data_IF_316589070416
#
_entry.id   IF_316589070416
#
_cell.length_a   1.000
_cell.length_b   1.000
_cell.length_c   1.000
_cell.angle_alpha   90.00
_cell.angle_beta   90.00
_cell.angle_gamma   90.00
#
_symmetry.space_group_name_H-M   'P 1'
#
loop_
_entity.id
_entity.type
_entity.pdbx_description
1 polymer ?
#
# COMPACT_ATOMS: atom_id res chain seq x y z
N UNK A 1 4.63 7.60 18.17
CA UNK A 1 3.63 6.72 16.85
C UNK A 1 4.36 6.91 15.51
N UNK A 2 4.12 5.64 15.13
CA UNK A 2 4.70 6.38 13.46
C UNK A 2 4.18 4.91 12.88
N UNK A 3 3.89 5.89 11.42
CA UNK A 3 2.58 4.97 10.48
C UNK A 3 3.09 4.71 9.32
N UNK A 4 3.17 3.79 8.27
CA UNK A 4 4.14 3.28 7.25
C UNK A 4 2.93 2.94 6.15
N UNK A 5 2.45 3.92 5.71
CA UNK A 5 1.71 4.26 4.28
C UNK A 5 1.96 3.30 3.00
N UNK A 6 1.89 2.38 2.68
CA UNK A 6 2.08 2.40 1.15
C UNK A 6 1.51 2.83 0.07
N UNK A 7 2.04 2.80 -1.23
CA UNK A 7 2.05 3.95 -2.38
C UNK A 7 1.70 2.67 -3.59
N UNK A 8 0.60 2.45 -3.89
CA UNK A 8 0.19 1.77 -5.03
C UNK A 8 -0.01 2.13 -6.31
N UNK A 9 -0.05 1.22 -7.69
CA UNK A 9 -0.17 2.04 -8.91
C UNK A 9 -1.59 1.97 -9.08
N UNK A 10 -2.69 1.86 -8.34
CA UNK A 10 -3.86 1.61 -8.50
C UNK A 10 -4.58 1.32 -7.00
N UNK A 11 -6.29 1.02 -7.03
CA UNK A 11 -6.72 0.79 -5.90
C UNK A 11 -7.00 -0.51 -5.70
N UNK A 12 -7.22 -1.00 -4.13
CA UNK A 12 -6.87 -2.43 -3.86
C UNK A 12 -8.50 -2.91 -4.65
N UNK A 13 -9.53 -2.17 -4.39
CA UNK A 13 -11.03 -2.62 -5.61
C UNK A 13 -10.30 -3.10 -7.01
N UNK A 14 -9.70 -2.05 -7.98
CA UNK A 14 -9.33 -1.72 -8.87
C UNK A 14 -8.35 -2.99 -9.48
N UNK A 15 -7.12 -3.40 -8.19
CA UNK A 15 -6.26 -4.34 -8.34
C UNK A 15 -7.17 -5.91 -8.67
N UNK A 16 -8.43 -6.07 -7.22
CA UNK A 16 -9.19 -7.15 -7.48
C UNK A 16 -9.77 -7.48 -8.66
N UNK A 17 -10.48 -6.56 -9.01
CA UNK A 17 -11.21 -6.82 -10.44
C UNK A 17 -10.34 -6.90 -11.40
N UNK A 18 -8.88 -6.41 -11.96
CA UNK A 18 -8.04 -6.72 -13.03
C UNK A 18 -7.24 -7.78 -12.08
N UNK A 19 -6.83 -8.45 -10.93
CA UNK A 19 -6.47 -9.61 -10.92
C UNK A 19 -7.06 -11.05 -11.27
N UNK A 20 -8.69 -10.69 -10.82
CA UNK A 20 -9.80 -12.12 -11.08
C UNK A 20 -9.47 -12.23 -12.40
N UNK A 21 -9.91 -11.53 -13.10
CA UNK A 21 -10.32 -11.46 -14.67
C UNK A 21 -8.71 -11.95 -15.47
N UNK A 22 -7.21 -11.22 -15.08
CA UNK A 22 -6.21 -11.79 -15.64
C UNK A 22 -6.13 -13.46 -15.52
N UNK A 23 -6.39 -13.85 -13.86
CA UNK A 23 -6.46 -14.88 -13.51
C UNK A 23 -6.71 -15.88 -14.06
N UNK A 24 -8.27 -15.57 -14.22
CA UNK A 24 -8.88 -16.12 -14.60
C UNK A 24 -9.09 -17.02 -16.15
N UNK A 25 -8.45 -15.74 -17.37
CA UNK A 25 -8.20 -16.02 -18.37
C UNK A 25 -6.66 -16.66 -18.84
N UNK A 26 -5.78 -16.53 -17.73
CA UNK A 26 -4.67 -17.08 -17.73
C UNK A 26 -4.70 -18.62 -17.21
N UNK A 27 -5.91 -18.77 -16.07
CA UNK A 27 -6.04 -20.52 -15.87
C UNK A 27 -6.69 -20.99 -17.26
N UNK A 28 -7.48 -20.56 -17.85
CA UNK A 28 -8.12 -21.09 -18.55
C UNK A 28 -7.43 -21.28 -20.16
N UNK A 29 -6.45 -20.62 -20.13
CA UNK A 29 -5.08 -20.16 -21.30
C UNK A 29 -4.16 -21.68 -20.62
N UNK A 30 -3.64 -21.91 -19.56
CA UNK A 30 -2.98 -23.21 -18.68
C UNK A 30 -3.96 -24.47 -19.40
N UNK A 31 -5.27 -24.59 -18.79
CA UNK A 31 -6.30 -25.47 -18.92
C UNK A 31 -5.99 -26.37 -20.15
N UNK A 32 -6.40 -25.31 -21.34
CA UNK A 32 -6.20 -25.33 -22.80
C UNK A 32 -5.52 -26.24 -23.47
N UNK A 33 -4.04 -25.60 -22.70
CA UNK A 33 -2.40 -26.09 -23.23
C UNK A 33 -2.03 -27.12 -22.84
N UNK A 34 -3.01 -27.83 -22.04
CA UNK A 34 -2.65 -29.29 -21.01
C UNK A 34 -3.26 -30.35 -21.93
N UNK A 35 -2.63 -31.13 -22.66
CA UNK A 35 -3.11 -32.20 -23.58
C UNK A 35 -3.92 -33.32 -22.52
N UNK A 36 -5.00 -33.91 -22.45
CA UNK A 36 -5.62 -34.77 -21.66
C UNK A 36 -6.71 -34.30 -20.40
N UNK A 37 -7.09 -35.15 -19.93
CA UNK A 37 -7.91 -34.38 -18.67
C UNK A 37 -7.20 -34.30 -17.59
N UNK A 38 -7.08 -32.73 -17.45
CA UNK A 38 -6.79 -32.02 -16.49
C UNK A 38 -6.95 -32.61 -15.20
N UNK A 39 -6.39 -33.40 -14.05
CA UNK A 39 -6.92 -33.73 -12.47
C UNK A 39 -7.01 -32.64 -11.50
N UNK A 40 -8.22 -32.76 -10.55
CA UNK A 40 -7.92 -31.81 -9.93
C UNK A 40 -6.66 -31.51 -9.35
N UNK A 41 -6.10 -32.55 -8.66
CA UNK A 41 -4.81 -32.16 -8.10
C UNK A 41 -3.85 -31.15 -8.99
N UNK A 42 -3.49 -31.30 -10.33
CA UNK A 42 -3.31 -30.98 -11.51
C UNK A 42 -3.56 -29.01 -11.14
N UNK A 43 -4.97 -29.10 -11.58
CA UNK A 43 -6.07 -27.56 -11.36
C UNK A 43 -5.49 -26.95 -10.06
N UNK A 44 -5.33 -27.43 -9.21
CA UNK A 44 -4.55 -26.90 -7.48
C UNK A 44 -3.32 -26.66 -7.70
N UNK A 45 -2.35 -27.29 -8.40
CA UNK A 45 -1.23 -26.75 -8.11
C UNK A 45 -0.97 -26.01 -9.73
N UNK A 46 -1.87 -26.02 -10.73
CA UNK A 46 -1.42 -24.64 -11.91
C UNK A 46 -1.80 -23.47 -11.32
N UNK A 47 -3.04 -23.07 -10.80
CA UNK A 47 -3.55 -21.87 -9.61
C UNK A 47 -2.85 -21.42 -8.70
N UNK A 48 -2.00 -22.79 -7.63
CA UNK A 48 -0.84 -22.15 -6.70
C UNK A 48 0.06 -21.20 -7.43
N UNK A 49 0.31 -22.27 -8.36
CA UNK A 49 1.68 -21.89 -9.55
C UNK A 49 1.27 -20.23 -10.11
N UNK A 50 0.28 -20.16 -11.16
CA UNK A 50 0.06 -19.12 -11.30
C UNK A 50 -0.16 -17.51 -10.30
N UNK A 51 -1.08 -18.12 -9.28
CA UNK A 51 -1.14 -16.98 -8.03
C UNK A 51 0.42 -16.27 -7.52
N UNK A 52 1.69 -17.39 -7.14
CA UNK A 52 2.87 -17.12 -7.22
C UNK A 52 2.96 -15.89 -8.11
N UNK A 53 3.29 -16.40 -9.43
CA UNK A 53 3.34 -15.61 -10.79
C UNK A 53 2.90 -14.21 -10.95
N UNK A 54 1.49 -14.17 -10.68
CA UNK A 54 0.90 -12.77 -10.67
C UNK A 54 0.98 -12.36 -9.65
N UNK A 55 1.52 -12.70 -8.29
CA UNK A 55 1.82 -11.65 -6.99
C UNK A 55 0.21 -12.24 -6.22
N UNK A 56 0.26 -12.89 -5.58
CA UNK A 56 -0.91 -13.64 -4.69
C UNK A 56 -2.13 -13.10 -3.83
N UNK A 57 -1.95 -11.63 -3.50
CA UNK A 57 -2.64 -10.39 -2.95
C UNK A 57 -2.27 -8.95 -3.62
N UNK A 58 -3.40 -8.25 -2.77
CA UNK A 58 -3.23 -6.97 -3.18
C UNK A 58 -1.90 -6.15 -2.19
N UNK A 59 -1.89 -7.13 -1.29
CA UNK A 59 -0.55 -6.97 -0.35
C UNK A 59 0.47 -6.91 -0.75
N UNK A 60 0.50 -7.92 -1.22
CA UNK A 60 1.79 -8.68 -2.18
C UNK A 60 2.05 -7.93 -3.15
N UNK A 61 1.16 -7.31 -3.75
CA UNK A 61 1.40 -5.79 -4.73
C UNK A 61 2.86 -5.12 -4.43
N UNK A 62 3.52 -5.08 -5.44
CA UNK A 62 4.76 -4.08 -5.19
C UNK A 62 4.20 -2.69 -4.96
N UNK A 63 4.42 -2.10 -3.64
CA UNK A 63 4.38 -0.94 -3.14
C UNK A 63 5.34 -0.09 -4.19
N UNK A 64 5.16 0.56 -5.18
CA UNK A 64 6.57 1.71 -5.27
C UNK A 64 7.29 2.30 -4.32
N UNK A 65 6.50 3.20 -3.33
CA UNK A 65 7.02 3.87 -2.36
C UNK A 65 6.26 3.80 -1.20
N UNK A 66 6.79 4.86 -0.32
CA UNK A 66 6.07 4.64 1.06
C UNK A 66 6.14 5.96 1.94
N UNK A 67 4.94 6.44 2.71
CA UNK A 67 4.83 7.59 3.33
C UNK A 67 5.27 7.04 5.20
N UNK A 68 6.49 7.47 5.42
CA UNK A 68 6.11 6.96 7.01
C UNK A 68 5.79 8.65 7.60
N UNK A 69 4.44 8.89 8.64
CA UNK A 69 3.78 9.62 9.20
C UNK A 69 4.73 9.12 10.46
N UNK A 70 5.11 10.49 11.01
CA UNK A 70 5.75 10.54 12.34
C UNK A 70 4.82 11.79 13.68
N UNK A 71 5.19 11.79 14.65
CA UNK A 71 4.74 12.92 15.65
C UNK A 71 5.60 13.57 15.37
N UNK A 72 5.49 15.30 14.92
CA UNK A 72 6.54 15.98 14.93
C UNK A 72 5.64 17.30 16.38
N UNK A 73 6.66 18.32 15.94
CA UNK A 73 6.24 19.88 16.90
C UNK A 73 4.84 20.18 16.56
N UNK A 74 3.67 20.68 16.72
CA UNK A 74 2.34 21.02 16.69
C UNK A 74 2.04 19.94 15.62
N UNK A 75 1.82 18.50 15.43
CA UNK A 75 1.25 17.78 14.17
C UNK A 75 2.29 16.60 13.68
N UNK A 76 2.68 16.22 12.47
CA UNK A 76 3.05 15.00 12.03
C UNK A 76 3.89 15.62 11.09
N UNK A 77 4.93 14.52 10.74
CA UNK A 77 5.82 14.71 9.86
C UNK A 77 5.69 13.52 8.81
N UNK A 78 6.16 14.11 7.54
CA UNK A 78 5.86 12.74 6.42
C UNK A 78 7.42 12.61 5.81
N UNK A 79 7.84 11.38 5.38
CA UNK A 79 8.90 11.39 4.96
C UNK A 79 8.37 9.92 3.98
N UNK A 80 9.12 10.53 2.56
CA UNK A 80 8.27 9.87 1.55
C UNK A 80 9.51 9.12 0.55
N UNK A 81 9.64 8.12 0.43
CA UNK A 81 10.35 6.94 -0.68
C UNK A 81 10.17 6.31 -1.26
N UNK A 82 10.78 6.44 -2.47
CA UNK A 82 10.53 5.34 -3.56
C UNK A 82 10.95 4.22 -2.96
N UNK A 83 10.54 2.90 -3.58
CA UNK A 83 11.02 2.02 -3.53
C UNK A 83 11.78 1.59 -4.28
N UNK A 84 12.98 0.51 -4.28
CA UNK A 84 14.31 0.62 -4.88
C UNK A 84 13.71 -0.92 -5.88
N UNK A 85 14.52 -0.45 -7.11
CA UNK A 85 13.95 -1.73 -8.13
C UNK A 85 14.49 -2.79 -8.29
N UNK A 86 15.89 -2.62 -7.89
CA UNK A 86 16.91 -3.21 -7.86
C UNK A 86 17.46 -4.57 -6.77
N UNK A 87 16.44 -4.04 -5.69
CA UNK A 87 15.97 -5.06 -4.73
C UNK A 87 14.38 -5.71 -5.16
N UNK A 88 13.91 -6.19 -6.22
CA UNK A 88 12.42 -6.38 -6.24
C UNK A 88 12.43 -8.04 -5.58
N UNK A 89 11.55 -7.40 -3.95
CA UNK A 89 11.36 -8.12 -3.23
C UNK A 89 10.85 -9.88 -3.82
N UNK A 90 11.64 -10.42 -3.92
CA UNK A 90 11.17 -11.64 -4.28
C UNK A 90 9.99 -12.28 -3.47
N UNK A 91 8.70 -12.99 -4.14
CA UNK A 91 7.36 -13.33 -3.43
C UNK A 91 7.59 -13.33 -2.40
N UNK A 92 7.02 -11.98 -1.35
CA UNK A 92 7.42 -11.57 -0.15
C UNK A 92 6.05 -12.03 0.55
N UNK A 93 5.83 -13.33 1.02
CA UNK A 93 5.20 -13.66 2.29
C UNK A 93 6.14 -12.55 3.16
N UNK A 94 5.12 -11.68 4.17
CA UNK A 94 5.44 -10.75 5.17
C UNK A 94 5.19 -9.76 4.97
N UNK A 95 4.46 -8.83 5.68
CA UNK A 95 4.64 -7.62 6.03
C UNK A 95 5.88 -6.96 6.92
N UNK A 96 7.12 -7.04 6.00
CA UNK A 96 8.37 -6.19 6.78
C UNK A 96 7.81 -4.86 6.66
N UNK A 97 7.13 -4.16 7.25
CA UNK A 97 7.50 -2.76 7.64
C UNK A 97 8.96 -2.39 7.53
N UNK A 98 8.94 -1.60 6.81
CA UNK A 98 10.20 -1.07 6.01
C UNK A 98 10.89 -0.85 7.70
N UNK A 99 12.25 -0.98 7.77
CA UNK A 99 13.05 -0.77 8.94
C UNK A 99 12.63 0.88 9.12
N UNK A 100 12.74 1.07 10.43
CA UNK A 100 12.36 2.93 10.25
C UNK A 100 13.78 3.93 9.75
N UNK A 101 14.62 2.65 9.97
CA UNK A 101 16.29 3.44 9.57
C UNK A 101 16.11 3.50 8.06
N UNK A 102 15.27 3.08 7.53
CA UNK A 102 15.91 2.89 5.51
C UNK A 102 15.01 3.37 4.83
N UNK A 103 14.32 4.65 5.24
CA UNK A 103 13.65 5.53 4.94
C UNK A 103 14.74 6.88 3.96
N UNK A 104 14.81 6.64 2.85
CA UNK A 104 14.85 8.26 1.95
C UNK A 104 14.36 8.96 1.08
N UNK A 105 14.41 10.09 2.05
CA UNK A 105 13.52 11.13 0.64
C UNK A 105 13.09 12.33 1.68
N UNK A 106 12.71 13.22 0.60
CA UNK A 106 11.83 14.59 1.31
C UNK A 106 11.04 14.74 2.45
N UNK A 107 11.16 15.66 3.32
CA UNK A 107 10.39 15.47 4.78
C UNK A 107 9.75 17.39 4.14
N UNK A 108 8.24 16.66 4.91
CA UNK A 108 7.53 17.66 4.85
C UNK A 108 6.99 17.69 6.33
N UNK A 109 6.98 19.22 6.80
CA UNK A 109 6.43 19.40 8.42
C UNK A 109 5.34 20.08 7.94
N UNK A 110 4.04 19.27 8.24
CA UNK A 110 2.79 19.78 7.94
C UNK A 110 2.52 20.25 9.22
N UNK A 111 1.71 21.28 9.49
CA UNK A 111 1.28 21.53 11.03
C UNK A 111 -0.95 20.97 11.13
N UNK A 112 -0.94 20.30 12.28
CA UNK A 112 -2.11 20.09 12.55
C UNK A 112 -2.94 20.97 13.71
N UNK A 113 -2.21 21.47 14.28
CA UNK A 113 -2.72 22.61 15.51
C UNK A 113 -3.76 23.24 15.21
N UNK A 114 -4.38 23.12 13.88
CA UNK A 114 -5.93 23.88 13.93
C UNK A 114 -6.92 22.79 13.96
N UNK A 115 -6.00 21.53 13.77
CA UNK A 115 -7.49 20.31 14.17
C UNK A 115 -8.11 19.95 15.12
N UNK A 116 -9.36 19.83 15.43
CA UNK A 116 -9.96 19.58 16.55
C UNK A 116 -10.28 18.67 16.73
N UNK A 117 -11.19 17.93 15.79
CA UNK A 117 -11.54 16.85 15.47
C UNK A 117 -10.76 15.88 14.65
N UNK A 118 -11.61 14.29 15.00
CA UNK A 118 -10.94 13.40 13.98
C UNK A 118 -11.09 13.47 12.49
N UNK A 119 -12.22 13.87 12.35
CA UNK A 119 -12.54 14.46 11.12
C UNK A 119 -11.62 15.12 10.33
N UNK A 120 -11.37 16.43 10.92
CA UNK A 120 -10.25 17.58 10.07
C UNK A 120 -9.19 17.10 10.19
N UNK A 121 -8.58 15.88 11.29
CA UNK A 121 -7.50 15.14 10.83
C UNK A 121 -6.89 14.00 9.67
N UNK A 122 -8.06 13.31 9.43
CA UNK A 122 -8.22 12.73 8.50
C UNK A 122 -8.55 13.53 7.28
N UNK A 123 -9.34 14.47 7.11
CA UNK A 123 -9.34 15.23 5.87
C UNK A 123 -8.26 15.60 6.00
N UNK A 124 -7.41 16.15 6.84
CA UNK A 124 -5.75 16.93 6.59
C UNK A 124 -4.98 15.89 6.06
N UNK A 125 -5.32 14.26 6.25
CA UNK A 125 -4.28 13.24 6.08
C UNK A 125 -4.67 13.11 4.41
N UNK A 126 -6.16 13.44 3.92
CA UNK A 126 -6.42 12.95 2.54
C UNK A 126 -6.04 13.73 1.78
N UNK A 127 -6.13 14.96 2.25
CA UNK A 127 -5.23 16.28 1.52
C UNK A 127 -3.67 16.20 1.03
N UNK A 128 -3.20 15.57 2.26
CA UNK A 128 -1.45 15.39 1.99
C UNK A 128 -1.32 14.42 0.99
N UNK A 129 -1.85 13.36 1.14
CA UNK A 129 -1.88 12.13 0.45
C UNK A 129 -2.10 12.43 -0.99
N UNK A 130 -3.07 12.89 -1.38
CA UNK A 130 -3.34 13.42 -2.39
C UNK A 130 -2.95 14.70 -3.47
N UNK A 131 -2.18 15.38 -2.87
CA UNK A 131 -0.77 16.07 -3.26
C UNK A 131 0.38 15.79 -3.34
N UNK A 132 0.90 14.48 -2.53
CA UNK A 132 1.82 13.30 -2.55
C UNK A 132 1.80 13.06 -4.08
N UNK A 133 0.58 12.13 -4.33
CA UNK A 133 0.23 11.43 -5.42
C UNK A 133 0.10 12.61 -6.98
N UNK A 134 -0.11 13.60 -6.73
CA UNK A 134 -0.46 14.88 -7.73
C UNK A 134 0.84 15.15 -8.56
N UNK A 135 1.68 15.66 -6.93
CA UNK A 135 2.43 16.97 -7.42
C UNK A 135 4.00 15.80 -7.35
N UNK A 136 4.05 14.45 -6.86
CA UNK A 136 5.62 14.12 -7.12
C UNK A 136 5.65 12.84 -7.93
N UNK A 137 6.84 12.27 -8.20
CA UNK A 137 7.32 10.64 -9.08
C UNK A 137 6.28 9.36 -8.46
N UNK A 138 4.89 9.94 -7.49
CA UNK A 138 4.35 8.88 -7.62
C UNK A 138 2.81 9.40 -7.65
N UNK A 139 2.84 10.61 -9.19
CA UNK A 139 1.80 10.76 -10.26
C UNK A 139 1.22 9.36 -10.72
N UNK A 140 -0.82 10.02 -9.96
CA UNK A 140 -1.49 8.56 -10.62
C UNK A 140 -1.19 7.21 -9.48
N UNK A 141 -0.55 7.29 -8.65
CA UNK A 141 -0.59 6.08 -7.68
C UNK A 141 -2.00 6.40 -6.54
N UNK A 142 -1.65 5.15 -5.55
CA UNK A 142 -2.86 4.97 -4.53
C UNK A 142 -1.74 5.16 -3.48
N UNK A 143 -2.57 6.07 -2.39
CA UNK A 143 -1.92 5.99 -0.93
C UNK A 143 -2.87 5.14 -0.03
N UNK A 144 -2.45 3.83 0.46
CA UNK A 144 -3.33 2.94 1.33
C UNK A 144 -3.03 3.63 2.69
N UNK A 145 -4.17 4.28 3.33
CA UNK A 145 -4.11 5.02 4.15
C UNK A 145 -5.18 4.25 5.10
N UNK A 146 -5.46 2.94 5.04
CA UNK A 146 -6.57 2.49 5.34
C UNK A 146 -6.34 1.85 7.08
N UNK A 147 -5.16 2.00 7.21
CA UNK A 147 -4.56 1.86 8.66
C UNK A 147 -4.67 3.02 9.69
N UNK A 148 -4.76 4.05 9.22
CA UNK A 148 -4.92 5.47 9.83
C UNK A 148 -6.56 5.38 9.64
N UNK A 149 -7.30 5.01 9.23
CA UNK A 149 -8.78 5.38 8.80
C UNK A 149 -9.23 4.19 10.22
N UNK A 150 -9.05 3.13 10.09
CA UNK A 150 -9.70 2.02 11.25
C UNK A 150 -8.78 2.37 12.31
N UNK A 151 -7.92 2.69 12.37
CA UNK A 151 -7.50 3.69 13.70
C UNK A 151 -7.44 4.56 14.98
N UNK A 152 -8.06 5.64 13.57
CA UNK A 152 -8.75 6.71 14.19
C UNK A 152 -9.62 6.94 15.15
N UNK A 153 -10.29 5.99 15.44
CA UNK A 153 -11.43 6.15 16.68
C UNK A 153 -10.51 5.56 17.71
N UNK A 154 -9.38 5.08 18.00
CA UNK A 154 -8.52 4.72 19.24
C UNK A 154 -7.35 5.63 18.96
N UNK A 155 -7.33 6.64 18.23
CA UNK A 155 -6.06 7.62 18.82
C UNK A 155 -6.47 8.66 19.46
N UNK A 156 -5.87 9.40 20.82
CA UNK A 156 -6.27 10.67 21.34
C UNK A 156 -5.66 11.59 20.42
N UNK A 157 -5.97 11.74 19.31
CA UNK A 157 -5.79 13.10 18.26
C UNK A 157 -4.97 13.97 18.95
N UNK A 158 -5.45 14.92 20.24
CA UNK A 158 -5.66 16.20 20.43
C UNK A 158 -4.26 15.81 21.39
N UNK A 159 -3.87 14.80 22.14
CA UNK A 159 -2.45 14.55 22.70
C UNK A 159 -1.56 14.84 21.62
N UNK A 160 -1.73 13.91 20.53
CA UNK A 160 -0.71 13.98 19.44
C UNK A 160 -0.29 15.39 18.28
N UNK A 161 -1.35 16.47 18.72
CA UNK A 161 -1.27 17.54 18.22
C UNK A 161 -0.47 18.31 19.52
N UNK A 162 -1.54 18.63 20.18
CA UNK A 162 -1.10 19.26 21.24
C UNK A 162 0.16 19.33 22.36
N UNK A 163 1.06 19.31 21.68
CA UNK A 163 2.93 19.75 22.10
C UNK A 163 4.04 20.52 21.69
#
# INVERSE_FOLDING_TARGET
>A
MYFYLPIYKETKEQFEQNYEKKFAKRLSELEAQTSGGVSDRMKLMMKDQLAKDMGRSWRENHALGWIRVGKGKGGFTFIISKSNPERPRSPKRYFDLIPPDKCYGNYHVISFEKCVTKEEVLKKFECIFSEIVEDSPFKGCFVDYSQITNLANFIDWKSLIEK
#
